data_IF_808644301749
#
_entry.id   IF_808644301749
#
_cell.length_a   1.000
_cell.length_b   1.000
_cell.length_c   1.000
_cell.angle_alpha   90.00
_cell.angle_beta   90.00
_cell.angle_gamma   90.00
#
_symmetry.space_group_name_H-M   'P 1'
#
loop_
_entity.id
_entity.type
_entity.pdbx_description
1 polymer ?
#
# COMPACT_ATOMS: atom_id res chain seq x y z
N UNK A 1 -3.77 18.83 -3.43
CA UNK A 1 -4.78 18.31 -2.21
C UNK A 1 -4.89 19.71 -1.18
N UNK A 2 -6.03 19.59 0.14
CA UNK A 2 -5.64 19.56 1.52
C UNK A 2 -5.29 18.55 2.09
N UNK A 3 -4.38 18.74 3.29
CA UNK A 3 -4.03 17.93 4.16
C UNK A 3 -5.24 16.91 4.97
N UNK A 4 -6.49 17.73 4.55
CA UNK A 4 -7.96 16.87 5.18
C UNK A 4 -8.07 15.46 4.74
N UNK A 5 -7.31 15.39 3.23
CA UNK A 5 -7.60 13.96 3.18
C UNK A 5 -7.02 13.23 2.32
N UNK A 6 -6.90 11.85 2.43
CA UNK A 6 -6.16 11.19 1.83
C UNK A 6 -6.61 9.73 0.83
N UNK A 7 -5.72 9.79 -0.35
CA UNK A 7 -6.15 8.74 -1.39
C UNK A 7 -4.99 7.48 -1.18
N UNK A 8 -5.19 6.78 -0.75
CA UNK A 8 -4.31 5.54 -0.38
C UNK A 8 -4.20 4.27 -1.27
N UNK A 9 -3.38 3.73 -1.23
CA UNK A 9 -3.09 2.32 -2.67
C UNK A 9 -2.50 1.22 -1.65
N UNK A 10 -3.44 -0.09 -1.28
CA UNK A 10 -2.90 -1.30 -0.89
C UNK A 10 -1.45 -1.84 -1.50
N UNK A 11 -1.14 -0.82 -2.99
CA UNK A 11 -0.25 -1.37 -3.36
C UNK A 11 0.86 -0.60 -3.87
N UNK A 12 2.23 -0.15 -3.94
CA UNK A 12 2.99 0.41 -4.74
C UNK A 12 3.61 0.42 -6.04
N UNK A 13 3.48 -0.75 -6.42
CA UNK A 13 3.39 -1.11 -7.74
C UNK A 13 2.45 -2.63 -8.41
N UNK A 14 2.51 -2.02 -9.35
CA UNK A 14 0.75 -3.17 -10.35
C UNK A 14 1.80 -3.98 -11.34
N UNK A 15 1.00 -5.63 -11.57
CA UNK A 15 0.69 -5.94 -12.87
C UNK A 15 -0.07 -5.40 -13.74
N UNK A 16 -0.66 -5.81 -15.11
CA UNK A 16 -1.33 -5.88 -15.88
C UNK A 16 -2.79 -6.53 -15.45
N UNK A 17 -2.67 -7.86 -13.94
CA UNK A 17 -3.33 -8.76 -13.90
C UNK A 17 -3.53 -8.32 -12.66
N UNK A 18 -2.83 -7.10 -11.88
CA UNK A 18 -3.17 -7.13 -10.60
C UNK A 18 -4.70 -6.08 -10.28
N UNK A 19 -5.26 -6.79 -8.91
CA UNK A 19 -6.54 -5.92 -8.46
C UNK A 19 -6.00 -4.81 -7.63
N UNK A 20 -6.03 -3.18 -7.61
CA UNK A 20 -5.27 -2.40 -6.76
C UNK A 20 -6.80 -1.85 -5.85
N UNK A 21 -6.47 -1.84 -4.71
CA UNK A 21 -7.51 -1.28 -3.82
C UNK A 21 -7.18 -0.14 -3.25
N UNK A 22 -8.17 1.20 -3.67
CA UNK A 22 -7.69 1.94 -3.45
C UNK A 22 -8.66 2.49 -2.27
N UNK A 23 -8.06 3.21 -1.47
CA UNK A 23 -9.39 3.95 0.09
C UNK A 23 -9.31 5.39 -0.47
N UNK A 24 -10.45 5.87 -0.30
CA UNK A 24 -10.27 7.96 0.12
C UNK A 24 -11.25 7.91 1.18
N UNK A 25 -10.40 8.43 2.27
CA UNK A 25 -10.91 8.85 3.41
C UNK A 25 -10.60 10.25 4.06
N UNK A 26 -11.31 10.87 5.01
CA UNK A 26 -10.63 11.74 6.09
C UNK A 26 -9.10 11.80 6.78
N UNK A 27 -8.33 13.00 7.21
CA UNK A 27 -7.66 12.57 8.00
C UNK A 27 -8.11 12.40 9.34
N UNK A 28 -9.11 12.80 10.07
CA UNK A 28 -9.34 12.49 10.67
C UNK A 28 -10.99 12.21 10.94
N UNK A 29 -11.53 11.86 12.08
CA UNK A 29 -13.17 10.87 12.12
C UNK A 29 -14.20 12.05 11.72
N UNK A 30 -13.27 13.81 11.81
CA UNK A 30 -14.21 14.52 11.50
C UNK A 30 -14.09 14.97 10.05
N UNK A 31 -13.38 14.41 9.79
CA UNK A 31 -13.08 14.93 7.63
C UNK A 31 -13.57 14.27 6.71
N UNK A 32 -15.11 14.43 6.96
CA UNK A 32 -16.18 13.61 6.28
C UNK A 32 -16.32 14.27 4.66
N UNK A 33 -16.72 13.72 4.12
CA UNK A 33 -17.08 14.04 2.25
C UNK A 33 -18.25 13.55 2.41
N UNK A 34 -19.04 14.04 1.03
CA UNK A 34 -20.45 13.33 0.61
C UNK A 34 -20.03 13.70 -1.12
N UNK A 35 -19.81 14.09 -1.91
CA UNK A 35 -19.08 13.93 -2.78
C UNK A 35 -17.84 13.81 -3.53
N UNK A 36 -17.34 12.86 -4.24
CA UNK A 36 -16.37 12.39 -4.96
C UNK A 36 -16.06 12.07 -6.47
N UNK A 37 -15.13 12.37 -7.26
CA UNK A 37 -14.73 11.98 -8.18
C UNK A 37 -13.89 11.60 -8.72
N UNK A 38 -13.61 10.38 -8.64
CA UNK A 38 -11.82 9.57 -8.65
C UNK A 38 -11.65 8.89 -10.10
N UNK A 39 -10.42 9.34 -10.78
CA UNK A 39 -9.88 8.89 -11.79
C UNK A 39 -8.33 8.08 -11.80
N UNK A 40 -8.21 7.09 -12.19
CA UNK A 40 -6.61 6.62 -12.61
C UNK A 40 -5.92 7.75 -13.81
N UNK A 41 -5.08 8.15 -13.81
CA UNK A 41 -4.56 8.68 -14.84
C UNK A 41 -2.82 8.38 -15.30
N UNK A 42 -2.21 8.36 -16.51
CA UNK A 42 -1.15 8.27 -16.95
C UNK A 42 -0.12 9.41 -16.01
N UNK A 43 1.13 9.21 -15.34
CA UNK A 43 1.59 10.72 -15.04
C UNK A 43 1.96 11.79 -16.00
N UNK A 44 2.33 11.43 -17.06
CA UNK A 44 2.95 12.47 -18.05
C UNK A 44 1.48 12.71 -19.28
N UNK A 45 1.28 12.07 -19.89
CA UNK A 45 0.32 12.09 -20.93
C UNK A 45 -1.55 13.13 -19.91
N UNK A 46 -1.77 12.49 -18.91
CA UNK A 46 -2.79 12.92 -18.20
C UNK A 46 -3.80 11.67 -18.93
N UNK A 47 -3.52 10.66 -19.52
CA UNK A 47 -4.56 10.20 -20.15
C UNK A 47 -5.28 9.26 -18.69
N UNK A 48 -6.45 9.12 -19.04
CA UNK A 48 -7.57 7.93 -18.24
C UNK A 48 -7.03 6.58 -18.27
N UNK A 49 -6.46 5.76 -17.14
CA UNK A 49 -6.17 4.95 -17.82
C UNK A 49 -7.02 3.36 -17.01
N UNK A 50 -7.12 2.20 -17.45
CA UNK A 50 -7.98 1.23 -16.12
C UNK A 50 -8.87 0.86 -15.87
N UNK A 51 -10.05 0.75 -15.60
CA UNK A 51 -11.45 0.30 -14.99
C UNK A 51 -11.45 0.25 -13.83
N UNK A 52 -12.90 0.25 -12.90
CA UNK A 52 -13.14 0.34 -11.65
C UNK A 52 -14.49 -0.28 -11.51
N UNK A 53 -13.91 -1.16 -10.03
CA UNK A 53 -15.07 -2.13 -9.56
C UNK A 53 -15.50 -1.16 -8.31
N UNK A 54 -16.89 -1.09 -7.65
CA UNK A 54 -17.47 -0.43 -6.60
C UNK A 54 -17.17 -2.24 -5.49
N UNK A 55 -16.83 -0.83 -3.59
CA UNK A 55 -16.77 -1.83 -2.49
C UNK A 55 -17.89 -0.67 -1.83
N UNK A 56 -18.43 -1.98 -1.59
CA UNK A 56 -20.41 -1.00 -0.81
C UNK A 56 -20.64 -0.15 -1.69
N UNK A 57 -21.83 0.35 -0.85
CA UNK A 57 -22.96 1.31 -1.93
C UNK A 57 -22.84 2.40 -2.07
N UNK A 58 -22.12 3.48 -1.51
CA UNK A 58 -22.05 4.65 -1.61
C UNK A 58 -21.60 5.24 -2.73
N UNK A 59 -20.65 4.30 -3.14
CA UNK A 59 -19.99 4.81 -4.49
C UNK A 59 -20.48 4.15 -5.53
N UNK A 60 -20.41 4.58 -6.93
CA UNK A 60 -20.61 3.71 -8.26
C UNK A 60 -19.67 4.33 -8.95
N UNK A 61 -19.81 3.76 -10.40
CA UNK A 61 -19.12 3.76 -11.47
C UNK A 61 -19.41 5.09 -12.08
N UNK A 62 -18.48 5.53 -12.88
CA UNK A 62 -18.85 6.92 -14.04
C UNK A 62 -18.18 6.65 -15.35
N UNK A 63 -18.73 6.75 -16.71
CA UNK A 63 -18.01 6.66 -17.75
C UNK A 63 -17.57 8.23 -17.81
N UNK A 64 -15.88 8.07 -18.12
CA UNK A 64 -15.29 9.51 -18.37
C UNK A 64 -14.41 8.97 -19.47
N UNK A 65 -14.49 10.22 -20.64
CA UNK A 65 -14.12 10.22 -21.93
C UNK A 65 -14.80 9.17 -22.86
N UNK A 66 -15.77 8.92 -22.81
CA UNK A 66 -16.52 8.17 -23.47
C UNK A 66 -16.53 6.42 -23.04
N UNK A 67 -15.37 5.94 -22.42
CA UNK A 67 -14.99 4.57 -21.62
C UNK A 67 -15.64 4.86 -20.42
N UNK A 68 -16.93 3.44 -20.31
CA UNK A 68 -17.87 3.06 -19.23
C UNK A 68 -16.27 2.52 -17.69
N UNK A 69 -17.01 2.99 -16.61
CA UNK A 69 -16.06 2.48 -15.69
C UNK A 69 -14.58 2.80 -15.54
N UNK A 70 -14.14 4.20 -16.17
CA UNK A 70 -12.90 4.74 -16.19
C UNK A 70 -13.13 5.92 -14.87
N UNK A 71 -13.97 5.89 -14.37
CA UNK A 71 -14.05 6.75 -13.21
C UNK A 71 -14.87 6.20 -11.83
N UNK A 72 -15.04 6.89 -10.75
CA UNK A 72 -16.01 6.65 -9.43
C UNK A 72 -16.34 7.68 -9.22
N UNK A 73 -18.19 7.80 -9.24
CA UNK A 73 -18.07 9.20 -8.23
C UNK A 73 -19.44 8.33 -6.90
N UNK A 74 -19.76 9.55 -5.81
CA UNK A 74 -20.54 9.67 -5.02
C UNK A 74 -22.23 8.93 -5.33
N UNK A 75 -22.56 7.82 -4.58
CA UNK A 75 -23.78 7.67 -4.77
C UNK A 75 -24.87 8.32 -4.37
N UNK A 76 -24.65 8.52 -3.14
CA UNK A 76 -25.66 9.15 -2.47
C UNK A 76 -25.25 10.51 -1.77
N UNK A 77 -25.79 11.83 -1.31
CA UNK A 77 -25.01 13.18 -0.81
C UNK A 77 -24.86 12.82 0.96
N UNK A 78 -24.71 11.83 1.38
CA UNK A 78 -24.55 11.56 2.73
C UNK A 78 -23.31 11.63 2.95
N UNK A 79 -22.93 11.54 4.35
CA UNK A 79 -21.92 11.93 4.71
C UNK A 79 -20.53 10.66 5.01
N UNK A 80 -19.66 10.75 3.91
CA UNK A 80 -18.67 9.62 4.45
C UNK A 80 -17.42 10.15 5.13
N UNK A 81 -17.08 9.26 5.81
CA UNK A 81 -15.69 9.44 6.53
C UNK A 81 -14.46 8.54 5.54
N UNK A 82 -14.97 7.59 4.70
CA UNK A 82 -14.05 6.40 3.86
C UNK A 82 -14.84 6.09 3.24
N UNK A 83 -14.58 5.70 1.78
CA UNK A 83 -14.61 4.38 0.79
C UNK A 83 -13.56 3.61 -0.02
N UNK A 84 -14.19 2.97 -0.50
CA UNK A 84 -13.30 1.94 -0.89
C UNK A 84 -13.48 1.67 -2.59
N UNK A 85 -12.76 1.09 -3.36
CA UNK A 85 -12.71 1.33 -4.75
C UNK A 85 -11.71 0.15 -5.09
N UNK A 86 -12.03 -0.64 -6.10
CA UNK A 86 -10.95 -1.86 -7.13
C UNK A 86 -10.46 -1.02 -7.94
N UNK A 87 -9.23 -1.07 -8.90
CA UNK A 87 -9.18 -0.33 -9.71
C UNK A 87 -8.15 -1.41 -10.48
N UNK A 88 -8.39 -1.99 -11.91
CA UNK A 88 -7.61 -2.60 -12.74
C UNK A 88 -7.23 -1.85 -13.55
N UNK A 89 -5.78 -2.27 -13.77
CA UNK A 89 -4.68 -2.02 -14.63
C UNK A 89 -5.15 -2.16 -16.29
N UNK A 90 -5.12 -1.47 -17.52
CA UNK A 90 -5.09 -1.96 -18.51
C UNK A 90 -4.45 -3.32 -18.78
N UNK A 91 -4.82 -3.93 -19.60
CA UNK A 91 -4.14 -5.16 -20.45
C UNK A 91 -2.73 -4.83 -21.04
N UNK A 92 -2.38 -3.67 -21.15
CA UNK A 92 -1.23 -3.01 -22.19
C UNK A 92 -0.83 -1.81 -21.08
N UNK A 93 0.77 -1.98 -20.51
CA UNK A 93 1.28 -0.38 -20.39
C UNK A 93 1.51 0.47 -21.29
N UNK A 94 0.69 1.52 -21.26
CA UNK A 94 1.30 2.45 -21.88
C UNK A 94 2.29 3.85 -21.41
N UNK A 95 2.27 3.91 -20.15
CA UNK A 95 3.48 4.55 -19.43
C UNK A 95 3.77 3.57 -17.94
N UNK A 96 4.99 3.64 -17.74
CA UNK A 96 5.36 2.85 -16.09
C UNK A 96 4.81 3.68 -15.08
N UNK A 97 4.09 4.88 -14.99
CA UNK A 97 3.90 5.50 -14.06
C UNK A 97 2.45 6.43 -13.97
N UNK A 98 1.48 5.64 -12.86
CA UNK A 98 0.17 6.37 -13.14
C UNK A 98 0.12 6.87 -11.57
N UNK A 99 -1.12 7.93 -11.88
CA UNK A 99 -1.70 8.77 -10.25
C UNK A 99 -3.16 8.10 -10.02
N UNK A 100 -3.64 8.48 -9.15
CA UNK A 100 -4.58 8.11 -8.75
C UNK A 100 -5.49 9.88 -8.71
N UNK A 101 -5.98 10.55 -9.20
CA UNK A 101 -7.00 11.48 -9.23
C UNK A 101 -7.89 11.75 -8.39
N UNK A 102 -8.48 12.43 -7.49
CA UNK A 102 -9.51 12.58 -6.89
C UNK A 102 -10.07 14.17 -7.09
N UNK A 103 -11.62 14.64 -7.16
CA UNK A 103 -11.88 15.66 -6.74
C UNK A 103 -12.98 15.05 -5.49
N UNK A 104 -13.08 15.76 -4.70
CA UNK A 104 -13.62 16.01 -3.20
C UNK A 104 -14.79 16.91 -2.91
N UNK A 105 -15.48 16.99 -2.53
CA UNK A 105 -16.58 17.62 -2.08
C UNK A 105 -17.19 17.60 -0.48
N UNK A 106 -16.48 18.32 0.14
CA UNK A 106 -17.13 18.46 1.72
C UNK A 106 -18.83 18.87 1.84
N UNK A 107 -19.06 19.77 1.17
CA UNK A 107 -20.03 20.98 1.34
C UNK A 107 -20.27 21.82 -0.04
N UNK A 108 -21.37 22.28 -0.87
CA UNK A 108 -21.62 23.07 -1.98
C UNK A 108 -20.45 23.83 -2.03
N UNK A 109 -20.19 24.44 -1.04
CA UNK A 109 -18.84 25.88 -0.93
C UNK A 109 -17.10 25.63 -0.78
N UNK A 110 -17.55 24.20 -0.90
CA UNK A 110 -16.34 23.24 -0.40
C UNK A 110 -15.61 22.57 -1.12
N UNK A 111 -14.79 22.08 -2.04
CA UNK A 111 -14.47 21.43 -2.93
C UNK A 111 -12.71 21.31 -2.77
N UNK A 112 -12.02 20.17 -2.59
CA UNK A 112 -11.05 19.98 -2.69
C UNK A 112 -10.82 19.51 -4.00
N UNK A 113 -9.80 19.83 -5.36
CA UNK A 113 -9.48 19.82 -6.69
C UNK A 113 -8.28 18.96 -6.58
N UNK A 114 -7.59 18.30 -7.54
CA UNK A 114 -6.29 17.92 -7.41
C UNK A 114 -6.10 17.47 -6.25
N UNK A 115 -6.62 16.46 -5.93
CA UNK A 115 -5.90 15.52 -4.93
C UNK A 115 -5.79 13.96 -5.58
N UNK A 116 -4.34 13.61 -4.99
CA UNK A 116 -3.57 13.20 -5.74
C UNK A 116 -2.91 11.39 -4.63
N UNK A 117 -2.92 10.44 -5.06
CA UNK A 117 -2.23 9.06 -4.59
C UNK A 117 -1.00 9.24 -4.81
N UNK A 118 0.04 8.71 -3.86
CA UNK A 118 1.12 8.14 -4.19
C UNK A 118 1.14 7.87 -5.85
N UNK A 119 2.23 8.00 -6.49
CA UNK A 119 2.58 7.32 -7.78
C UNK A 119 2.89 5.51 -7.70
N UNK A 120 1.63 5.00 -8.86
CA UNK A 120 2.56 3.57 -8.82
C UNK A 120 2.77 3.48 -9.86
N UNK A 121 3.72 2.29 -9.75
CA UNK A 121 4.86 2.05 -10.59
C UNK A 121 4.49 0.94 -11.54
N UNK A 122 4.37 0.47 -12.42
CA UNK A 122 4.51 -0.49 -13.47
C UNK A 122 5.42 -1.47 -13.24
N UNK A 123 5.09 -2.37 -12.65
CA UNK A 123 6.08 -4.11 -12.56
C UNK A 123 6.89 -3.82 -13.79
N UNK A 124 7.78 -4.18 -13.67
CA UNK A 124 8.87 -4.88 -15.09
C UNK A 124 8.19 -5.61 -15.64
N UNK A 125 7.41 -5.96 -16.59
CA UNK A 125 6.68 -7.14 -16.99
C UNK A 125 8.42 -7.90 -17.91
N UNK A 126 8.49 -9.09 -17.32
CA UNK A 126 9.78 -9.94 -17.98
C UNK A 126 9.33 -10.34 -18.99
N UNK A 127 9.80 -9.85 -20.17
CA UNK A 127 9.29 -9.79 -21.69
C UNK A 127 10.83 -10.58 -22.24
N UNK A 128 10.39 -11.99 -21.58
CA UNK A 128 11.54 -13.20 -22.50
C UNK A 128 10.77 -13.15 -23.64
N UNK A 129 11.47 -12.10 -24.74
CA UNK A 129 11.24 -12.00 -26.19
C UNK A 129 12.11 -13.47 -26.45
N UNK A 130 11.77 -14.01 -26.63
CA UNK A 130 11.99 -15.52 -27.15
C UNK A 130 12.30 -15.11 -29.04
N UNK A 131 13.50 -14.31 -29.14
CA UNK A 131 13.72 -13.99 -30.58
C UNK A 131 14.45 -15.28 -30.74
N UNK A 132 13.60 -15.89 -31.60
CA UNK A 132 14.63 -17.04 -32.39
C UNK A 132 15.53 -17.51 -33.23
N UNK A 133 16.78 -16.98 -32.48
CA UNK A 133 17.75 -16.30 -33.50
C UNK A 133 18.32 -17.39 -34.33
N UNK A 134 18.28 -18.29 -35.41
CA UNK A 134 18.33 -18.59 -35.94
C UNK A 134 19.91 -18.64 -36.60
N UNK A 135 20.96 -18.60 -35.92
CA UNK A 135 22.28 -18.63 -36.16
C UNK A 135 22.77 -19.88 -36.83
N UNK A 136 23.64 -19.53 -38.35
CA UNK A 136 23.93 -20.40 -38.74
C UNK A 136 25.17 -21.05 -38.26
N UNK A 137 25.65 -22.35 -38.66
CA UNK A 137 26.41 -23.58 -38.45
C UNK A 137 28.09 -22.59 -39.45
N UNK A 138 28.83 -22.80 -38.29
CA UNK A 138 30.23 -22.51 -38.72
C UNK A 138 31.37 -23.29 -37.32
N UNK A 139 31.81 -24.23 -38.17
CA UNK A 139 32.50 -24.82 -37.29
C UNK A 139 33.81 -24.65 -37.12
N UNK A 140 34.50 -24.64 -35.70
CA UNK A 140 36.14 -24.46 -35.70
C UNK A 140 36.51 -25.33 -34.47
N UNK A 141 37.24 -26.17 -34.60
CA UNK A 141 37.87 -27.05 -34.07
C UNK A 141 39.14 -27.19 -33.72
N UNK A 142 39.35 -26.88 -32.06
CA UNK A 142 40.97 -26.73 -31.60
C UNK A 142 40.89 -27.25 -30.32
N UNK A 143 41.38 -28.71 -29.87
CA UNK A 143 42.41 -29.17 -28.83
C UNK A 143 41.90 -28.89 -27.45
N UNK A 144 41.59 -29.51 -26.99
CA UNK A 144 41.67 -29.36 -24.71
C UNK A 144 43.14 -29.19 -24.54
N UNK A 145 43.31 -28.37 -23.58
CA UNK A 145 44.50 -28.93 -22.34
C UNK A 145 43.52 -28.74 -20.74
N UNK A 146 43.41 -29.28 -19.85
CA UNK A 146 43.36 -29.17 -18.86
C UNK A 146 44.73 -29.75 -17.84
N UNK A 147 45.09 -29.23 -17.21
CA UNK A 147 46.20 -28.90 -15.92
C UNK A 147 45.60 -28.69 -14.54
N UNK A 148 45.04 -29.47 -13.67
CA UNK A 148 44.85 -29.18 -12.12
C UNK A 148 45.75 -29.42 -11.68
N UNK A 149 46.76 -28.61 -10.78
CA UNK A 149 47.70 -29.55 -9.37
C UNK A 149 47.95 -27.85 -8.59
N UNK A 150 47.73 -28.18 -7.24
CA UNK A 150 47.55 -26.85 -6.23
C UNK A 150 48.86 -26.89 -5.55
N UNK A 151 49.14 -25.59 -5.31
CA UNK A 151 50.54 -25.00 -4.53
C UNK A 151 50.29 -24.02 -3.39
N UNK A 152 50.69 -24.01 -2.11
CA UNK A 152 50.52 -23.63 -0.97
C UNK A 152 52.42 -23.16 -0.46
N UNK A 153 52.88 -21.67 -0.49
CA UNK A 153 53.96 -21.61 0.22
C UNK A 153 53.75 -20.94 1.79
N UNK A 154 54.81 -21.09 2.50
CA UNK A 154 54.41 -21.13 3.85
C UNK A 154 55.06 -19.63 4.86
N UNK A 155 54.49 -19.18 6.14
CA UNK A 155 54.96 -17.95 6.69
C UNK A 155 56.57 -18.18 7.20
N UNK A 156 56.78 -17.15 7.25
CA UNK A 156 58.01 -16.25 8.60
C UNK A 156 57.48 -15.45 8.63
N UNK A 157 56.95 -15.20 10.66
CA UNK A 157 57.96 -15.46 11.62
C UNK A 157 59.54 -14.52 11.59
N UNK A 158 59.78 -13.33 12.59
CA UNK A 158 59.13 -12.91 13.90
C UNK A 158 60.47 -12.26 14.82
N UNK A 159 60.25 -11.17 15.43
CA UNK A 159 59.45 -11.04 16.92
C UNK A 159 59.28 -9.38 16.84
N UNK A 160 58.57 -9.07 17.81
CA UNK A 160 58.69 -7.83 18.78
C UNK A 160 58.32 -8.32 20.05
N UNK A 161 58.30 -7.30 21.30
CA UNK A 161 58.18 -8.17 22.74
C UNK A 161 56.70 -7.41 23.19
N UNK A 162 56.03 -7.48 24.15
CA UNK A 162 55.00 -7.22 24.54
C UNK A 162 54.78 -6.71 26.01
N UNK A 163 53.93 -5.53 26.23
CA UNK A 163 53.65 -5.82 28.10
C UNK A 163 52.03 -5.28 28.15
N UNK A 164 51.95 -6.32 29.47
CA UNK A 164 50.52 -7.03 30.09
C UNK A 164 50.42 -5.82 31.79
N UNK A 165 48.96 -5.44 31.26
CA UNK A 165 48.47 -5.15 32.38
C UNK A 165 47.00 -5.54 32.94
N UNK A 166 46.84 -5.60 33.82
CA UNK A 166 45.64 -6.56 34.43
C UNK A 166 44.63 -5.90 35.64
N UNK A 167 43.29 -6.27 35.91
CA UNK A 167 42.73 -6.06 36.83
C UNK A 167 41.98 -4.51 37.54
N UNK A 168 41.02 -4.07 37.95
CA UNK A 168 40.08 -5.06 37.84
C UNK A 168 39.01 -3.36 38.83
N UNK A 169 37.70 -3.80 38.93
CA UNK A 169 36.74 -3.16 39.68
C UNK A 169 36.35 -1.54 39.02
N UNK A 170 34.75 -2.13 39.02
CA UNK A 170 33.68 -2.31 40.02
C UNK A 170 32.69 -2.06 39.40
N UNK A 171 31.07 -3.23 39.29
CA UNK A 171 29.64 -2.76 38.70
C UNK A 171 29.20 -1.58 39.17
N UNK A 172 28.07 -1.63 38.18
CA UNK A 172 26.86 -0.91 38.39
C UNK A 172 25.78 -2.07 37.82
N UNK A 173 25.02 -2.07 38.90
CA UNK A 173 23.38 -2.56 38.22
C UNK A 173 22.43 -1.76 38.06
N UNK A 174 21.47 -1.77 37.17
CA UNK A 174 19.91 -1.41 37.41
C UNK A 174 18.92 -2.47 36.59
N UNK A 175 18.80 -3.45 37.61
CA UNK A 175 17.28 -3.78 37.75
C UNK A 175 16.64 -4.12 36.12
N UNK A 176 16.48 -5.42 35.78
CA UNK A 176 14.85 -5.98 35.64
C UNK A 176 13.91 -5.92 36.64
N UNK A 177 12.86 -4.98 35.98
CA UNK A 177 11.46 -5.15 37.19
C UNK A 177 10.62 -6.67 36.61
N UNK A 178 10.15 -7.31 37.87
CA UNK A 178 9.54 -8.26 37.46
C UNK A 178 8.26 -7.95 37.53
N UNK A 179 7.21 -7.67 37.18
CA UNK A 179 5.50 -7.75 37.74
C UNK A 179 4.74 -8.09 36.88
N UNK A 180 4.30 -9.45 37.04
CA UNK A 180 3.41 -10.35 36.14
C UNK A 180 2.01 -10.42 36.67
N UNK A 181 1.14 -9.35 36.18
CA UNK A 181 -0.54 -8.96 36.37
C UNK A 181 -1.39 -8.66 35.59
N UNK A 182 -2.11 -9.99 34.94
CA UNK A 182 -3.26 -9.62 33.95
C UNK A 182 -4.70 -9.64 35.02
N UNK A 183 -5.81 -9.42 34.28
CA UNK A 183 -7.39 -9.44 35.36
C UNK A 183 -7.41 -8.23 35.20
N UNK A 184 -8.03 -7.45 34.10
CA UNK A 184 -9.32 -6.12 34.35
C UNK A 184 -10.33 -6.87 33.96
N UNK A 185 -11.02 -7.47 34.38
CA UNK A 185 -12.50 -7.48 33.87
C UNK A 185 -13.33 -6.61 34.47
N UNK A 186 -13.91 -5.71 33.50
CA UNK A 186 -14.70 -4.54 33.47
C UNK A 186 -16.20 -4.68 33.46
N UNK A 187 -16.50 -5.33 34.34
CA UNK A 187 -18.17 -5.25 34.05
C UNK A 187 -18.72 -4.06 33.37
N UNK A 188 -19.67 -3.93 32.67
CA UNK A 188 -20.68 -3.18 32.52
C UNK A 188 -21.93 -3.01 33.47
N UNK A 189 -21.98 -1.86 34.29
CA UNK A 189 -23.44 -1.94 36.03
C UNK A 189 -24.63 -2.56 34.56
N UNK A 190 -25.36 -3.36 35.17
CA UNK A 190 -26.18 -3.64 34.76
C UNK A 190 -27.28 -2.95 35.41
N UNK A 191 -28.56 -2.47 33.95
CA UNK A 191 -29.20 -1.45 34.86
C UNK A 191 -30.52 -1.84 34.21
N UNK A 192 -31.33 -2.66 35.33
CA UNK A 192 -32.23 -3.55 35.59
C UNK A 192 -33.60 -2.78 35.32
N UNK A 193 -34.00 -2.62 33.99
CA UNK A 193 -35.23 -1.61 33.32
C UNK A 193 -36.68 -2.52 34.22
N UNK A 194 -36.80 -1.94 35.46
CA UNK A 194 -38.18 -2.21 35.81
C UNK A 194 -39.24 -1.85 35.14
N UNK A 195 -39.88 -2.44 34.48
CA UNK A 195 -41.30 -1.81 33.55
C UNK A 195 -42.11 -1.93 34.23
N UNK A 196 -43.06 -1.35 35.38
CA UNK A 196 -43.95 -1.15 35.64
C UNK A 196 -45.25 -0.57 34.95
N UNK A 197 -45.88 -1.48 34.32
CA UNK A 197 -47.28 -0.44 33.68
C UNK A 197 -48.17 0.13 34.80
N UNK A 198 -48.32 1.36 34.50
CA UNK A 198 -49.77 2.15 34.94
C UNK A 198 -51.01 1.34 34.68
N UNK A 199 -52.10 0.26 35.42
CA UNK A 199 -53.03 -0.21 35.27
C UNK A 199 -53.66 1.18 34.94
N UNK A 200 -55.00 1.77 33.66
CA UNK A 200 -56.27 2.54 34.06
C UNK A 200 -57.08 2.07 34.81
N UNK A 201 -57.72 2.64 36.20
CA UNK A 201 -58.87 2.56 36.50
C UNK A 201 -59.23 3.88 36.38
N UNK A 202 -60.67 3.51 35.50
CA UNK A 202 -62.03 4.36 35.00
C UNK A 202 -63.02 4.40 36.20
N UNK A 203 -63.06 5.57 36.85
CA UNK A 203 -63.71 6.71 37.58
C UNK A 203 -64.39 8.01 37.38
#
# INVERSE_FOLDING_TARGET
CSSKYLIESDKLQYHTSDTVRITVRGSTNDDTFRGILLVAKTKTSQQIIGTWSVVGSDIKTLNCGGIDNTGITHNSPSDKSSIEALWHPPSTIIEDSIVIKATIVQSFDKIYVDCFSITLTAKPTDTTTTVASRAPTHRSTTTTHTHHSTATPHNHRATTTPQSHHATTTPHNHRPTTTPHSHRATTPPHSHRATTTPHRHRG
#
